data_IF_427950160398
#
_entry.id   IF_427950160398
#
_cell.length_a   1.000
_cell.length_b   1.000
_cell.length_c   1.000
_cell.angle_alpha   90.00
_cell.angle_beta   90.00
_cell.angle_gamma   90.00
#
_symmetry.space_group_name_H-M   'P 1'
#
loop_
_entity.id
_entity.type
_entity.pdbx_description
1 polymer ?
#
# COMPACT_ATOMS: atom_id res chain seq x y z
N UNK A 1 -6.41 -5.95 15.91
CA UNK A 1 -5.98 -6.97 16.89
C UNK A 1 -5.94 -8.23 16.14
N UNK A 2 -6.49 -8.46 14.85
CA UNK A 2 -5.87 -9.44 14.02
C UNK A 2 -4.92 -9.38 12.80
N UNK A 3 -5.35 -8.40 12.02
CA UNK A 3 -4.25 -7.87 11.34
C UNK A 3 -2.57 -7.18 11.37
N UNK A 4 -2.05 -6.85 12.84
CA UNK A 4 -1.59 -6.42 13.90
C UNK A 4 -0.74 -7.76 14.03
N UNK A 5 -1.16 -8.61 14.05
CA UNK A 5 -0.65 -9.91 14.72
C UNK A 5 -0.10 -10.84 13.33
N UNK A 6 -0.47 -10.88 12.54
CA UNK A 6 -0.18 -10.94 10.75
C UNK A 6 0.78 -10.28 10.30
N UNK A 7 0.97 -9.08 10.59
CA UNK A 7 2.16 -7.88 10.39
C UNK A 7 3.35 -8.34 11.23
N UNK A 8 3.06 -8.32 12.66
CA UNK A 8 4.09 -9.18 13.21
C UNK A 8 4.40 -10.46 12.79
N UNK A 9 3.90 -11.30 12.38
CA UNK A 9 4.18 -12.24 11.74
C UNK A 9 5.46 -12.37 10.62
N UNK A 10 4.99 -11.84 9.56
CA UNK A 10 5.03 -11.36 8.40
C UNK A 10 7.24 -10.52 9.04
N UNK A 11 6.71 -9.54 9.77
CA UNK A 11 8.10 -9.13 9.83
C UNK A 11 9.04 -9.82 10.49
N UNK A 12 8.48 -10.70 11.62
CA UNK A 12 9.48 -12.00 12.08
C UNK A 12 9.62 -13.04 10.89
N UNK A 13 9.15 -13.49 10.11
CA UNK A 13 9.27 -13.76 8.71
C UNK A 13 10.28 -13.82 7.86
N UNK A 14 10.05 -12.34 7.47
CA UNK A 14 11.43 -11.70 7.13
C UNK A 14 12.63 -11.62 7.34
N UNK A 15 12.66 -11.59 9.05
CA UNK A 15 13.83 -11.08 9.64
C UNK A 15 14.60 -12.49 9.75
N UNK A 16 13.88 -13.74 9.79
CA UNK A 16 14.37 -15.00 10.01
C UNK A 16 14.90 -15.02 8.60
N UNK A 17 14.46 -14.70 7.53
CA UNK A 17 14.83 -15.05 5.95
C UNK A 17 16.07 -14.25 5.82
N UNK A 18 16.21 -12.90 6.30
CA UNK A 18 17.63 -12.27 6.35
C UNK A 18 18.72 -13.20 6.92
N UNK A 19 18.56 -13.50 8.32
CA UNK A 19 19.28 -14.05 9.17
C UNK A 19 19.70 -15.47 8.08
N UNK A 20 19.20 -16.37 7.87
CA UNK A 20 19.38 -17.34 7.06
C UNK A 20 19.89 -17.20 5.53
N UNK A 21 20.46 -15.83 5.25
CA UNK A 21 20.91 -16.01 4.24
C UNK A 21 20.69 -14.73 2.71
N UNK A 22 19.44 -14.52 3.12
CA UNK A 22 18.76 -13.91 2.06
C UNK A 22 19.45 -12.31 2.27
N UNK A 23 19.96 -12.28 3.28
CA UNK A 23 20.53 -10.69 3.42
C UNK A 23 21.93 -10.52 2.20
N UNK A 24 22.78 -11.76 1.93
CA UNK A 24 23.68 -11.81 1.19
C UNK A 24 23.43 -11.38 -0.23
N UNK A 25 22.16 -11.52 -0.82
CA UNK A 25 21.79 -11.23 -2.18
C UNK A 25 21.22 -9.95 -2.25
N UNK A 26 20.81 -9.46 -1.08
CA UNK A 26 20.16 -7.90 -0.98
C UNK A 26 20.98 -6.71 -1.64
N UNK A 27 20.24 -5.96 -1.98
CA UNK A 27 21.59 -4.73 -2.27
C UNK A 27 21.72 -4.07 -1.02
N UNK A 28 23.13 -3.24 -1.24
CA UNK A 28 23.37 -2.76 0.13
C UNK A 28 22.90 -1.19 0.72
N UNK A 29 22.10 -0.94 -0.46
CA UNK A 29 21.56 0.46 -0.19
C UNK A 29 19.84 0.11 -0.35
N UNK A 30 19.43 0.14 1.04
CA UNK A 30 18.06 0.30 0.96
C UNK A 30 17.04 0.63 0.21
N UNK A 31 17.10 1.88 -0.27
CA UNK A 31 16.71 3.07 -1.41
C UNK A 31 16.48 1.99 -2.75
N UNK A 32 17.59 1.13 -3.25
CA UNK A 32 17.39 0.41 -4.19
C UNK A 32 16.66 -0.40 -4.04
N UNK A 33 15.87 -1.24 -3.42
CA UNK A 33 14.80 -1.92 -2.79
C UNK A 33 13.52 -0.96 -2.73
N UNK A 34 13.66 0.00 -2.54
CA UNK A 34 12.60 1.08 -2.69
C UNK A 34 12.11 1.40 -4.07
N UNK A 35 12.77 1.73 -4.78
CA UNK A 35 12.88 2.18 -6.05
C UNK A 35 12.38 0.70 -6.76
N UNK A 36 13.26 -0.02 -6.69
CA UNK A 36 12.55 -1.23 -7.18
C UNK A 36 11.43 -1.61 -6.88
N UNK A 37 10.66 -1.59 -6.39
CA UNK A 37 8.99 -1.99 -5.89
C UNK A 37 8.55 -0.55 -6.54
N UNK A 38 8.55 0.14 -6.89
CA UNK A 38 8.05 0.87 -7.98
C UNK A 38 8.16 0.22 -9.53
N UNK A 39 9.40 0.23 -9.71
CA UNK A 39 9.85 -0.29 -11.11
C UNK A 39 9.15 -1.66 -11.64
N UNK A 40 9.08 -2.34 -10.58
CA UNK A 40 8.53 -4.01 -10.73
C UNK A 40 6.86 -3.76 -10.55
N UNK A 41 6.45 -2.57 -9.97
CA UNK A 41 4.77 -2.05 -10.07
C UNK A 41 4.58 -1.45 -11.27
N UNK A 42 5.12 -0.55 -11.99
CA UNK A 42 5.06 0.48 -13.02
C UNK A 42 4.47 -0.05 -14.20
N UNK A 43 4.94 -1.70 -14.76
CA UNK A 43 4.65 -2.12 -15.82
C UNK A 43 3.18 -2.42 -15.94
N UNK A 44 2.66 -2.83 -14.58
CA UNK A 44 1.39 -3.95 -14.11
C UNK A 44 0.09 -3.03 -14.65
N UNK A 45 -0.01 -1.98 -14.68
CA UNK A 45 -1.39 -0.96 -15.92
C UNK A 45 -1.22 -1.72 -16.92
N UNK A 46 -0.26 -1.36 -18.12
CA UNK A 46 -0.19 -1.86 -19.09
C UNK A 46 -0.67 -3.16 -19.62
N UNK A 47 0.35 -4.38 -18.47
CA UNK A 47 -0.43 -5.68 -18.21
C UNK A 47 -1.67 -5.94 -18.04
N UNK A 48 -2.22 -5.54 -17.08
CA UNK A 48 -3.92 -5.33 -16.68
C UNK A 48 -4.65 -4.97 -18.35
N UNK A 49 -3.94 -3.91 -19.40
CA UNK A 49 -4.56 -3.54 -20.33
C UNK A 49 -4.43 -4.57 -21.57
N UNK A 50 -3.80 -5.70 -21.65
CA UNK A 50 -4.08 -6.69 -22.40
C UNK A 50 -5.47 -7.69 -22.02
N UNK A 51 -6.01 -7.25 -20.90
CA UNK A 51 -7.49 -8.14 -20.77
C UNK A 51 -7.61 -9.83 -21.25
N UNK A 52 -6.12 -10.16 -21.03
CA UNK A 52 -5.85 -11.92 -20.75
C UNK A 52 -6.07 -11.99 -19.31
N UNK A 53 -6.65 -13.77 -19.24
CA UNK A 53 -6.60 -13.73 -17.46
C UNK A 53 -4.85 -13.75 -17.42
N UNK A 54 -3.92 -14.24 -17.89
CA UNK A 54 -2.57 -14.30 -17.49
C UNK A 54 -2.02 -13.12 -17.31
N UNK A 55 -2.53 -11.97 -17.88
CA UNK A 55 -1.85 -11.16 -17.64
C UNK A 55 -2.50 -10.48 -16.18
N UNK A 56 -3.43 -10.61 -15.50
CA UNK A 56 -3.92 -10.41 -14.39
C UNK A 56 -2.81 -11.07 -13.60
N UNK A 57 -3.11 -12.43 -13.50
CA UNK A 57 -2.41 -13.17 -12.89
C UNK A 57 -0.61 -12.69 -12.73
N UNK A 58 -0.33 -12.18 -13.86
CA UNK A 58 1.02 -11.38 -14.05
C UNK A 58 1.35 -9.95 -13.13
N UNK A 59 0.03 -9.27 -13.18
CA UNK A 59 0.25 -8.12 -12.28
C UNK A 59 -0.16 -8.24 -10.89
N UNK A 60 -0.93 -9.24 -10.66
CA UNK A 60 -0.65 -9.93 -9.41
C UNK A 60 0.93 -9.94 -8.88
N UNK A 61 0.96 -10.87 -9.50
CA UNK A 61 2.78 -11.56 -8.89
C UNK A 61 3.99 -10.18 -8.74
N UNK A 62 3.46 -9.57 -9.58
CA UNK A 62 4.77 -8.20 -9.32
C UNK A 62 3.73 -7.35 -8.24
N UNK A 63 3.17 -7.13 -8.51
CA UNK A 63 2.33 -6.42 -6.83
C UNK A 63 2.43 -6.76 -5.70
N UNK A 64 2.79 -8.12 -5.59
CA UNK A 64 3.21 -8.96 -4.62
C UNK A 64 4.36 -8.37 -4.61
N UNK A 65 5.53 -8.79 -5.34
CA UNK A 65 6.78 -8.70 -5.57
C UNK A 65 7.10 -7.45 -5.25
N UNK A 66 6.27 -6.32 -5.75
CA UNK A 66 6.73 -5.03 -5.06
C UNK A 66 6.67 -4.77 -3.71
N UNK A 67 5.70 -5.69 -3.43
CA UNK A 67 5.13 -5.03 -1.83
C UNK A 67 6.36 -5.87 -1.01
N UNK A 68 6.66 -6.99 -1.74
CA UNK A 68 7.75 -7.51 -0.70
C UNK A 68 9.32 -6.56 -0.55
N UNK A 69 9.33 -6.05 -1.84
CA UNK A 69 10.57 -5.59 -1.78
C UNK A 69 10.21 -4.06 -1.32
N UNK A 70 9.25 -3.67 -1.03
CA UNK A 70 8.65 -2.57 -0.25
C UNK A 70 9.28 -2.93 1.26
N UNK A 71 8.43 -3.54 1.60
CA UNK A 71 8.63 -4.22 3.26
C UNK A 71 10.12 -4.72 3.40
N UNK A 72 10.84 -5.41 2.49
CA UNK A 72 12.62 -5.55 2.66
C UNK A 72 12.93 -4.38 2.94
N UNK A 73 13.19 -3.45 2.18
CA UNK A 73 13.56 -2.11 2.31
C UNK A 73 14.02 -1.65 4.00
N UNK A 74 12.71 -1.68 4.83
CA UNK A 74 13.31 -1.15 6.08
C UNK A 74 13.51 -2.25 6.63
N UNK A 75 13.59 -3.50 6.95
CA UNK A 75 13.92 -4.56 7.10
C UNK A 75 15.90 -4.68 6.96
N UNK A 76 15.89 -4.54 6.06
CA UNK A 76 17.31 -4.07 5.26
C UNK A 76 18.28 -3.18 6.02
N UNK A 77 17.15 -1.68 6.05
CA UNK A 77 18.00 -0.96 6.67
C UNK A 77 18.29 -0.57 8.36
N UNK A 78 17.12 -1.03 8.65
CA UNK A 78 17.58 -1.79 10.19
C UNK A 78 18.47 -3.05 10.25
N UNK A 79 18.67 -3.44 9.59
CA UNK A 79 19.79 -4.72 9.86
C UNK A 79 21.54 -4.44 9.32
N UNK A 80 21.15 -2.76 8.82
CA UNK A 80 22.65 -2.78 8.50
C UNK A 80 23.38 -1.39 9.13
N UNK A 81 21.91 -1.25 10.34
CA UNK A 81 21.81 0.50 10.56
C UNK A 81 22.27 1.29 9.19
N UNK A 82 21.53 1.37 8.46
CA UNK A 82 21.02 2.54 7.32
C UNK A 82 19.86 2.89 7.54
N UNK A 83 19.28 3.19 8.36
CA UNK A 83 18.10 4.13 8.53
C UNK A 83 18.50 5.26 8.31
N UNK A 84 17.67 6.52 7.58
CA UNK A 84 18.15 7.77 6.82
C UNK A 84 16.85 8.16 6.50
N UNK A 85 16.83 9.78 6.91
CA UNK A 85 15.61 10.70 6.78
C UNK A 85 15.54 10.40 4.91
N UNK A 86 16.49 10.54 4.26
CA UNK A 86 16.09 10.07 2.99
C UNK A 86 15.56 9.02 2.48
N UNK A 87 16.20 8.14 2.83
CA UNK A 87 15.65 6.47 2.80
C UNK A 87 14.03 7.04 3.32
N UNK A 88 13.00 7.37 4.37
CA UNK A 88 12.03 7.32 5.03
C UNK A 88 11.43 7.97 3.79
N UNK A 89 12.20 9.31 3.44
CA UNK A 89 11.12 10.15 2.07
C UNK A 89 10.89 9.22 1.27
N UNK A 90 11.90 8.66 0.83
CA UNK A 90 11.95 8.12 -0.46
C UNK A 90 10.78 6.77 -0.37
N UNK A 91 11.18 6.28 0.58
CA UNK A 91 10.33 5.06 1.04
C UNK A 91 8.46 5.29 0.91
N UNK A 92 8.42 6.39 1.70
CA UNK A 92 6.71 7.17 1.95
C UNK A 92 6.65 7.65 -0.08
N UNK A 93 7.34 8.75 -0.26
CA UNK A 93 6.63 9.13 -1.36
C UNK A 93 6.45 7.63 -2.85
N UNK A 94 7.37 7.07 -2.66
CA UNK A 94 7.24 5.73 -3.60
C UNK A 94 6.37 4.85 -3.26
N UNK A 95 5.63 4.85 -1.85
CA UNK A 95 4.30 4.14 -1.77
C UNK A 95 3.63 4.58 -2.27
N UNK A 96 3.16 5.99 -2.22
CA UNK A 96 1.84 6.62 -3.00
C UNK A 96 1.77 6.56 -4.52
N UNK A 97 3.12 6.24 -5.24
CA UNK A 97 2.74 5.45 -6.50
C UNK A 97 2.31 4.29 -6.72
N UNK A 98 2.94 3.72 -5.64
CA UNK A 98 3.04 2.11 -6.11
C UNK A 98 1.09 1.69 -5.79
N UNK A 99 0.75 2.87 -4.67
CA UNK A 99 -0.57 2.47 -4.28
C UNK A 99 -1.58 2.95 -5.39
N UNK A 100 -1.44 4.39 -5.93
CA UNK A 100 -2.05 4.95 -7.23
C UNK A 100 -1.68 3.49 -8.44
N UNK A 101 -0.64 2.76 -8.64
CA UNK A 101 -1.00 1.75 -9.72
C UNK A 101 -1.63 1.15 -9.56
N UNK A 102 -1.60 0.57 -8.06
CA UNK A 102 -2.50 -0.70 -8.00
C UNK A 102 -3.84 -0.72 -7.88
N UNK A 103 -5.03 0.82 -7.34
CA UNK A 103 -5.86 0.85 -7.60
C UNK A 103 -6.38 1.19 -9.12
N UNK A 104 -5.25 1.67 -9.77
CA UNK A 104 -5.31 1.49 -11.52
C UNK A 104 -5.93 0.67 -11.78
N UNK A 105 -4.95 -0.34 -11.65
CA UNK A 105 -4.86 -1.61 -12.26
C UNK A 105 -6.08 -2.27 -12.08
N UNK A 106 -7.18 -2.28 -10.35
CA UNK A 106 -8.37 -2.55 -10.43
C UNK A 106 -9.42 -1.75 -11.62
N UNK A 107 -9.47 -0.38 -11.47
CA UNK A 107 -10.15 -0.13 -12.20
C UNK A 107 -9.88 -0.42 -14.02
N UNK A 108 -9.09 -0.37 -14.24
CA UNK A 108 -8.68 -0.91 -16.21
C UNK A 108 -8.95 -2.47 -15.81
N UNK A 109 -9.08 -3.26 -15.33
CA UNK A 109 -10.08 -4.34 -15.03
C UNK A 109 -11.51 -4.52 -15.45
N UNK A 110 -11.70 -3.36 -14.33
CA UNK A 110 -13.00 -2.61 -14.52
C UNK A 110 -14.08 -2.15 -15.82
N UNK A 111 -13.20 -2.19 -16.92
CA UNK A 111 -13.81 -1.34 -17.95
C UNK A 111 -14.01 0.06 -17.91
N UNK A 112 -13.87 0.37 -16.73
CA UNK A 112 -14.02 2.11 -16.27
C UNK A 112 -15.33 2.38 -16.22
N UNK A 113 -16.60 2.10 -16.53
CA UNK A 113 -18.38 2.79 -15.82
C UNK A 113 -18.00 4.15 -15.07
N UNK A 114 -18.81 4.92 -15.31
CA UNK A 114 -19.10 6.21 -14.81
C UNK A 114 -18.30 6.54 -12.98
N UNK A 115 -19.65 5.19 -12.24
CA UNK A 115 -19.80 5.08 -10.82
C UNK A 115 -18.47 4.40 -10.63
N UNK A 116 -17.74 3.20 -11.29
CA UNK A 116 -16.76 3.23 -10.76
C UNK A 116 -15.67 3.72 -10.85
N UNK A 117 -15.50 4.92 -11.97
CA UNK A 117 -14.41 5.73 -11.95
C UNK A 117 -14.52 6.87 -10.91
N UNK A 118 -15.80 7.31 -10.10
CA UNK A 118 -16.01 8.04 -9.24
C UNK A 118 -15.14 7.30 -7.79
N UNK A 119 -15.60 5.65 -8.16
CA UNK A 119 -15.10 4.99 -6.16
C UNK A 119 -13.14 4.71 -6.60
N UNK A 120 -13.00 4.91 -7.83
CA UNK A 120 -11.51 4.93 -7.53
C UNK A 120 -10.81 5.99 -7.31
N UNK A 121 -11.50 7.69 -8.24
CA UNK A 121 -11.15 9.13 -7.25
C UNK A 121 -11.26 8.76 -5.94
N UNK A 122 -11.88 8.99 -5.58
CA UNK A 122 -12.07 8.76 -4.23
C UNK A 122 -11.26 7.65 -3.57
N UNK A 123 -11.05 6.17 -3.72
CA UNK A 123 -10.59 5.65 -3.21
C UNK A 123 -9.02 6.49 -3.15
N UNK A 124 -8.42 7.22 -4.42
CA UNK A 124 -7.41 7.98 -4.85
C UNK A 124 -7.19 9.08 -3.28
N UNK A 125 -8.43 9.69 -3.53
CA UNK A 125 -8.10 10.76 -2.85
C UNK A 125 -8.65 10.34 -1.07
N UNK A 126 -8.76 9.06 -0.70
CA UNK A 126 -8.93 8.98 0.50
C UNK A 126 -7.72 8.25 0.95
N UNK A 127 -6.60 7.44 0.19
CA UNK A 127 -5.50 6.77 0.40
C UNK A 127 -4.29 7.82 -0.01
N UNK A 128 -4.33 9.31 -0.29
CA UNK A 128 -3.54 10.00 -0.48
C UNK A 128 -4.18 11.00 1.06
N UNK A 129 -5.52 11.28 1.24
CA UNK A 129 -5.33 11.92 2.20
C UNK A 129 -5.34 11.08 3.89
N UNK A 130 -5.42 10.07 4.57
CA UNK A 130 -4.97 8.80 5.30
C UNK A 130 -3.45 9.48 5.22
N UNK A 131 -2.59 8.80 4.31
CA UNK A 131 -1.14 9.32 4.51
C UNK A 131 -0.45 10.62 5.02
N UNK A 132 -1.40 11.75 4.51
CA UNK A 132 -1.09 13.29 4.68
C UNK A 132 -1.41 13.44 5.58
N UNK A 133 -2.38 13.27 6.20
CA UNK A 133 -2.89 13.72 7.57
C UNK A 133 -1.99 13.35 8.75
N UNK A 134 -1.45 11.80 8.61
CA UNK A 134 -0.45 11.35 9.58
C UNK A 134 0.70 11.96 9.13
N UNK A 135 1.44 12.39 7.84
CA UNK A 135 2.67 12.88 8.10
C UNK A 135 2.49 14.24 8.32
N UNK A 136 1.74 14.94 8.06
CA UNK A 136 1.21 16.29 8.72
C UNK A 136 0.89 16.68 10.10
N UNK A 137 0.51 15.41 11.00
CA UNK A 137 0.27 15.27 12.27
C UNK A 137 1.35 14.93 12.98
N UNK A 138 2.15 14.31 12.52
CA UNK A 138 3.74 13.90 13.13
C UNK A 138 4.53 14.61 13.07
N UNK A 139 4.35 15.86 11.53
CA UNK A 139 4.72 16.75 11.87
C UNK A 139 4.86 18.03 12.91
N UNK A 140 3.36 18.10 13.70
CA UNK A 140 2.86 18.70 14.39
C UNK A 140 3.36 18.33 15.63
N UNK A 141 3.61 16.74 15.79
CA UNK A 141 3.97 16.59 17.67
C UNK A 141 2.88 16.01 17.91
N UNK A 142 1.94 15.37 16.72
CA UNK A 142 0.76 14.53 17.33
C UNK A 142 0.92 12.57 16.49
N UNK A 143 1.36 12.05 17.68
CA UNK A 143 1.45 10.99 17.43
C UNK A 143 0.11 10.13 16.49
N UNK A 144 0.55 9.53 14.88
CA UNK A 144 -0.71 8.54 14.38
C UNK A 144 -0.41 7.01 14.25
N UNK A 145 0.33 6.68 15.45
CA UNK A 145 0.49 5.29 15.06
C UNK A 145 -0.59 3.93 15.75
N UNK A 146 -1.16 3.10 14.95
CA UNK A 146 -2.44 2.92 14.97
C UNK A 146 -3.72 3.74 14.84
N UNK A 147 -3.83 4.69 14.39
CA UNK A 147 -5.24 5.92 14.30
C UNK A 147 -5.73 5.25 13.13
N UNK A 148 -6.87 4.85 12.58
CA UNK A 148 -7.66 4.73 11.61
C UNK A 148 -8.03 2.92 11.35
N UNK A 149 -9.16 2.81 10.62
CA UNK A 149 -9.70 1.94 10.52
C UNK A 149 -8.84 0.89 9.20
N UNK A 150 -8.07 1.54 8.41
CA UNK A 150 -7.75 0.76 6.86
C UNK A 150 -5.96 1.82 6.66
N UNK A 151 -5.08 1.33 7.48
CA UNK A 151 -3.51 1.55 7.55
C UNK A 151 -3.36 0.95 5.94
N UNK A 152 -2.20 1.45 5.56
CA UNK A 152 -1.43 1.08 4.22
C UNK A 152 -1.35 -0.50 3.95
N UNK A 153 -0.90 -1.06 4.41
CA UNK A 153 -0.33 -2.28 4.56
C UNK A 153 -1.87 -3.28 4.67
N UNK A 154 -3.03 -2.82 5.03
CA UNK A 154 -4.11 -3.16 5.40
C UNK A 154 -4.59 -2.69 3.83
N UNK A 155 -4.58 -1.63 3.40
CA UNK A 155 -5.09 -1.56 2.06
C UNK A 155 -4.83 -1.84 0.94
N UNK A 156 -3.48 -2.52 0.85
CA UNK A 156 -2.74 -3.10 -0.54
C UNK A 156 -2.86 -4.61 0.12
N UNK A 157 -3.42 -5.11 1.15
CA UNK A 157 -3.74 -6.53 1.51
C UNK A 157 -5.00 -6.38 0.58
N UNK A 158 -6.03 -5.48 0.91
CA UNK A 158 -7.28 -5.65 0.93
C UNK A 158 -7.52 -5.19 -1.05
N UNK A 159 -6.46 -4.14 -1.69
CA UNK A 159 -6.80 -5.02 -3.43
C UNK A 159 -5.90 -6.27 -3.35
N UNK A 160 -4.47 -6.72 -3.08
CA UNK A 160 -4.59 -8.01 -3.32
C UNK A 160 -5.65 -8.95 -3.55
N UNK A 161 -6.55 -8.85 -2.39
CA UNK A 161 -7.49 -10.21 -1.93
C UNK A 161 -8.72 -9.75 -3.16
N UNK A 162 -9.07 -8.69 -3.33
CA UNK A 162 -10.12 -8.17 -4.46
C UNK A 162 -9.68 -8.91 -5.82
N UNK A 163 -8.09 -8.76 -6.10
CA UNK A 163 -7.58 -9.07 -7.30
C UNK A 163 -8.05 -10.72 -7.58
N UNK A 164 -7.30 -11.05 -6.27
CA UNK A 164 -7.33 -12.51 -6.24
C UNK A 164 -8.66 -13.49 -6.59
N UNK A 165 -9.85 -12.71 -5.69
CA UNK A 165 -10.84 -13.18 -5.84
C UNK A 165 -11.81 -12.85 -7.19
N UNK A 166 -11.10 -11.70 -7.72
CA UNK A 166 -11.48 -11.45 -9.31
C UNK A 166 -10.96 -12.77 -10.44
N UNK A 167 -9.38 -12.85 -10.28
CA UNK A 167 -9.04 -13.71 -10.87
C UNK A 167 -9.73 -14.94 -10.85
N UNK A 168 -10.24 -15.49 -9.52
CA UNK A 168 -10.84 -16.89 -9.68
C UNK A 168 -12.45 -16.99 -9.88
N UNK A 169 -13.01 -15.87 -9.93
CA UNK A 169 -14.35 -15.76 -9.71
C UNK A 169 -14.65 -15.31 -11.30
N UNK A 170 -14.01 -14.42 -12.32
CA UNK A 170 -14.14 -13.51 -13.40
C UNK A 170 -15.14 -12.78 -13.04
N UNK A 171 -15.81 -12.50 -12.24
CA UNK A 171 -16.70 -11.33 -11.89
C UNK A 171 -16.57 -10.13 -11.53
N UNK A 172 -16.78 -9.48 -12.65
CA UNK A 172 -16.73 -8.06 -12.46
C UNK A 172 -17.32 -7.03 -11.40
N UNK A 173 -18.50 -7.30 -10.87
CA UNK A 173 -18.65 -6.75 -9.34
C UNK A 173 -18.03 -6.90 -8.51
N UNK A 174 -17.15 -8.15 -8.14
CA UNK A 174 -16.07 -7.86 -7.58
C UNK A 174 -15.05 -6.84 -7.22
N UNK A 175 -14.35 -6.11 -8.32
CA UNK A 175 -14.16 -5.30 -8.65
C UNK A 175 -14.55 -3.62 -8.37
N UNK A 176 -15.73 -4.09 -8.78
CA UNK A 176 -16.74 -2.55 -8.64
C UNK A 176 -17.15 -2.31 -6.94
N UNK A 177 -17.44 -3.76 -5.96
CA UNK A 177 -17.86 -3.78 -4.92
C UNK A 177 -16.67 -3.19 -4.27
N UNK A 178 -15.29 -3.93 -4.80
CA UNK A 178 -14.06 -3.80 -3.90
C UNK A 178 -13.62 -2.22 -3.89
N UNK A 179 -13.68 -1.37 -5.56
CA UNK A 179 -13.16 0.10 -5.39
C UNK A 179 -14.21 0.33 -4.44
N UNK A 180 -15.62 0.37 -4.21
CA UNK A 180 -16.82 0.88 -3.58
C UNK A 180 -15.91 0.82 -2.14
N UNK A 181 -15.67 -0.04 -1.53
CA UNK A 181 -15.53 -0.62 -0.33
C UNK A 181 -13.71 0.36 -0.11
N UNK A 182 -13.00 -0.04 -1.02
CA UNK A 182 -11.41 1.00 -0.81
C UNK A 182 -12.07 2.09 -0.73
N UNK A 183 -12.80 2.98 -1.12
CA UNK A 183 -13.15 4.01 -1.31
C UNK A 183 -13.86 4.80 0.11
N UNK A 184 -14.67 3.83 0.36
CA UNK A 184 -15.56 4.25 1.76
C UNK A 184 -14.29 4.16 3.05
N UNK A 185 -13.43 3.04 3.09
CA UNK A 185 -12.82 2.60 4.16
C UNK A 185 -11.78 3.44 4.15
N UNK A 186 -10.97 4.05 3.13
CA UNK A 186 -9.90 5.18 3.11
C UNK A 186 -10.13 6.39 3.61
N UNK A 187 -11.27 6.74 3.02
CA UNK A 187 -11.99 8.41 3.32
C UNK A 187 -12.40 8.34 4.91
N UNK A 188 -13.03 7.26 5.50
CA UNK A 188 -13.38 6.89 6.90
C UNK A 188 -12.22 6.91 7.20
N UNK A 189 -11.18 6.30 7.47
CA UNK A 189 -9.71 6.70 7.64
C UNK A 189 -9.22 7.64 7.99
N UNK A 190 -9.31 8.63 6.64
CA UNK A 190 -9.13 10.01 6.68
C UNK A 190 -9.51 11.22 7.83
N UNK A 191 -10.83 10.39 7.71
CA UNK A 191 -11.79 11.62 8.43
C UNK A 191 -11.57 11.10 10.08
N UNK A 192 -11.30 10.19 10.72
CA UNK A 192 -10.65 9.50 11.81
C UNK A 192 -9.69 10.39 12.14
N UNK A 193 -8.62 10.20 11.33
CA UNK A 193 -7.19 10.72 11.33
C UNK A 193 -7.11 12.27 11.71
N UNK A 194 -8.25 12.80 11.03
CA UNK A 194 -8.46 14.15 10.78
C UNK A 194 -9.06 14.51 12.00
N UNK A 195 -9.79 14.06 12.92
CA UNK A 195 -10.41 14.52 13.81
C UNK A 195 -9.37 13.93 15.33
N UNK A 196 -8.83 13.06 15.21
CA UNK A 196 -8.18 12.97 16.52
C UNK A 196 -6.86 13.98 16.33
N UNK A 197 -6.30 14.77 15.05
CA UNK A 197 -5.67 15.67 14.79
C UNK A 197 -6.34 16.89 15.79
N UNK A 198 -7.29 17.07 15.05
CA UNK A 198 -7.93 18.34 15.75
C UNK A 198 -8.33 18.51 17.20
N UNK A 199 -8.92 16.74 17.39
CA UNK A 199 -8.58 16.71 19.09
C UNK A 199 -7.80 17.04 19.64
N UNK A 200 -6.87 16.95 19.23
CA UNK A 200 -5.52 16.78 19.84
C UNK A 200 -4.82 18.19 20.11
N UNK A 201 -4.99 19.00 19.08
CA UNK A 201 -4.47 20.15 18.40
C UNK A 201 -5.17 21.60 19.79
N UNK A 202 -6.76 21.20 19.33
CA UNK A 202 -7.90 21.77 20.09
C UNK A 202 -7.90 21.89 21.73
N UNK A 203 -6.68 20.84 22.38
CA UNK A 203 -6.83 20.21 23.87
C UNK A 203 -5.20 21.05 24.25
N UNK A 204 -4.25 21.75 23.72
CA UNK A 204 -2.85 22.01 23.78
C UNK A 204 -3.61 23.78 24.04
N UNK A 205 -2.68 24.31 25.08
CA UNK A 205 -3.27 25.83 26.15
C UNK A 205 -4.04 26.66 25.30
#
# INVERSE_FOLDING_TARGET
MVLGKLKDEIERIGRRALEKGLIKILPRNPNILTVSSLLIAFPTPLIVLMHVYWAYITALVLLILASGFDMLDGLVARYWGRTSKLGAFLDSTLDRYVDFIALIDLWLIHDGGFLGTIFLLLALLGSLMTSYARARAEALGVRMLGVGLLEREERLLLILAILIIYIITQLGSIIFYGLLLLAVLTNVTAVERLLVVVKSLSGGP
#
